data_IF_729242140570
#
_entry.id   IF_729242140570
#
_cell.length_a   1.000
_cell.length_b   1.000
_cell.length_c   1.000
_cell.angle_alpha   90.00
_cell.angle_beta   90.00
_cell.angle_gamma   90.00
#
_symmetry.space_group_name_H-M   'P 1'
#
loop_
_entity.id
_entity.type
_entity.pdbx_description
1 polymer ?
#
# COMPACT_ATOMS: atom_id res chain seq x y z
N UNK A 1 4.19 -34.54 10.08
CA UNK A 1 5.05 -33.54 9.79
C UNK A 1 5.01 -32.24 8.83
N UNK A 2 4.34 -30.81 9.38
CA UNK A 2 4.44 -30.45 7.84
C UNK A 2 5.59 -29.44 7.93
N UNK A 3 6.42 -29.52 6.68
CA UNK A 3 7.59 -28.74 5.74
C UNK A 3 6.85 -27.66 5.58
N UNK A 4 6.40 -26.53 6.05
CA UNK A 4 6.21 -25.20 5.64
C UNK A 4 7.98 -24.50 5.42
N UNK A 5 7.74 -24.58 3.63
CA UNK A 5 8.80 -23.97 3.01
C UNK A 5 9.18 -22.31 3.44
N UNK A 6 10.25 -22.12 4.12
CA UNK A 6 11.01 -21.53 4.93
C UNK A 6 11.18 -20.44 3.49
N UNK A 7 10.38 -19.64 2.68
CA UNK A 7 10.89 -18.49 2.41
C UNK A 7 11.72 -17.68 2.86
N UNK A 8 13.19 -17.75 2.15
CA UNK A 8 13.90 -16.51 2.87
C UNK A 8 13.14 -14.99 2.69
N UNK A 9 13.35 -14.64 3.55
CA UNK A 9 12.67 -12.98 3.31
C UNK A 9 13.71 -12.24 3.18
N UNK A 10 13.49 -10.88 1.89
CA UNK A 10 14.78 -10.30 1.47
C UNK A 10 15.32 -9.22 2.76
N UNK A 11 15.90 -10.22 3.77
CA UNK A 11 16.68 -8.66 4.29
C UNK A 11 17.50 -8.24 3.64
N UNK A 12 17.20 -7.58 2.91
CA UNK A 12 18.27 -6.11 1.57
C UNK A 12 17.65 -5.00 1.84
N UNK A 13 18.02 -4.18 3.13
CA UNK A 13 18.21 -2.64 3.12
C UNK A 13 16.90 -2.40 2.34
N UNK A 14 15.82 -2.33 3.52
CA UNK A 14 14.34 -1.55 3.09
C UNK A 14 14.82 -0.07 2.59
N UNK A 15 16.07 0.77 3.66
CA UNK A 15 15.88 1.78 3.11
C UNK A 15 16.66 2.61 1.71
N UNK A 16 16.91 1.65 0.92
CA UNK A 16 17.63 2.37 -0.27
C UNK A 16 16.59 1.93 -1.28
N UNK A 17 15.44 0.89 -0.80
CA UNK A 17 14.29 0.78 -2.34
C UNK A 17 13.20 1.89 -2.48
N UNK A 18 13.18 2.66 -1.58
CA UNK A 18 11.96 3.35 -2.12
C UNK A 18 10.84 2.66 -1.04
N UNK A 19 9.82 3.26 -0.77
CA UNK A 19 8.58 2.73 -0.20
C UNK A 19 7.83 1.52 -1.21
N UNK A 20 7.00 0.34 -0.55
CA UNK A 20 6.37 -0.57 -1.22
C UNK A 20 5.23 0.65 -2.84
N UNK A 21 5.69 0.26 -4.07
CA UNK A 21 5.08 0.64 -4.50
C UNK A 21 3.69 -0.22 -5.28
N UNK A 22 2.49 0.29 -5.47
CA UNK A 22 1.87 -0.43 -5.71
C UNK A 22 0.88 0.07 -6.85
N UNK A 23 0.37 -0.58 -8.30
CA UNK A 23 -0.09 -0.43 -8.85
C UNK A 23 -1.74 -0.90 -8.52
N UNK A 24 -2.79 0.75 -9.02
CA UNK A 24 -4.48 0.20 -8.97
C UNK A 24 -5.08 -0.06 -10.10
N UNK A 25 -5.22 -1.62 -9.55
CA UNK A 25 -6.25 -1.92 -10.82
C UNK A 25 -7.63 -1.88 -11.31
N UNK A 26 -7.87 -1.12 -10.27
CA UNK A 26 -9.30 -0.01 -10.42
C UNK A 26 -9.56 1.22 -9.79
N UNK A 27 -10.81 1.80 -10.53
CA UNK A 27 -10.99 2.84 -9.94
C UNK A 27 -11.54 3.40 -8.41
N UNK A 28 -11.06 4.33 -7.75
CA UNK A 28 -11.10 4.34 -6.67
C UNK A 28 -11.95 5.91 -6.63
N UNK A 29 -12.80 6.38 -6.11
CA UNK A 29 -13.17 7.98 -6.17
C UNK A 29 -13.11 8.22 -4.68
N UNK A 30 -12.96 7.61 -3.72
CA UNK A 30 -12.86 8.36 -2.16
C UNK A 30 -14.20 7.58 -1.49
N UNK A 31 -14.59 6.35 -2.31
CA UNK A 31 -15.58 5.93 -1.62
C UNK A 31 -15.49 4.10 -2.32
N UNK A 32 -16.10 3.64 -0.68
CA UNK A 32 -15.99 4.31 0.58
C UNK A 32 -15.10 4.99 1.12
N UNK A 33 -15.47 6.23 2.54
CA UNK A 33 -14.23 6.61 2.85
C UNK A 33 -13.58 6.08 3.87
N UNK A 34 -12.17 6.22 3.77
CA UNK A 34 -11.34 5.17 4.60
C UNK A 34 -11.86 5.78 6.12
N UNK A 35 -12.34 4.64 7.15
CA UNK A 35 -12.46 5.38 8.31
C UNK A 35 -11.33 6.19 9.23
N UNK A 36 -11.81 7.32 10.14
CA UNK A 36 -10.58 7.68 10.69
C UNK A 36 -9.43 8.83 10.47
N UNK A 37 -10.04 8.97 8.78
CA UNK A 37 -8.89 10.02 8.59
C UNK A 37 -8.90 11.06 8.60
N UNK A 38 -8.02 11.80 9.13
CA UNK A 38 -8.57 14.04 8.46
C UNK A 38 -8.09 14.05 7.35
N UNK A 39 -7.57 13.61 6.48
CA UNK A 39 -6.95 14.10 5.06
C UNK A 39 -8.13 13.16 4.17
N UNK A 40 -8.47 13.85 3.04
CA UNK A 40 -9.23 13.59 2.21
C UNK A 40 -9.00 12.62 1.27
N UNK A 41 -9.74 11.76 1.29
CA UNK A 41 -9.86 10.08 0.48
C UNK A 41 -9.04 10.39 -0.84
N UNK A 42 -7.54 9.48 -0.66
CA UNK A 42 -7.08 9.37 -2.21
C UNK A 42 -8.37 8.86 -3.41
N UNK A 43 -8.06 9.19 -4.72
CA UNK A 43 -8.72 9.28 -6.30
C UNK A 43 -7.58 8.73 -6.75
N UNK A 44 -7.92 7.80 -7.42
CA UNK A 44 -7.10 6.68 -8.36
C UNK A 44 -7.74 6.09 -9.47
N UNK A 45 -7.24 5.90 -10.16
CA UNK A 45 -7.59 5.53 -12.00
C UNK A 45 -6.53 4.20 -11.97
N UNK A 46 -7.29 3.24 -12.78
CA UNK A 46 -6.42 1.99 -12.98
C UNK A 46 -4.74 2.51 -13.58
N UNK A 47 -3.90 1.72 -13.46
CA UNK A 47 -2.45 2.13 -13.55
C UNK A 47 -1.75 3.22 -13.11
N UNK A 48 -2.65 3.55 -12.03
CA UNK A 48 -2.03 4.74 -10.57
C UNK A 48 -1.09 4.04 -10.00
N UNK A 49 0.19 4.15 -9.98
CA UNK A 49 1.32 3.83 -8.88
C UNK A 49 1.35 4.85 -7.78
N UNK A 50 1.02 3.54 -6.30
CA UNK A 50 1.30 4.25 -4.98
C UNK A 50 2.30 4.12 -4.14
N UNK A 51 3.27 4.48 -3.53
CA UNK A 51 3.61 4.40 -2.26
C UNK A 51 2.96 4.26 -1.10
N UNK A 52 3.08 3.01 -0.25
CA UNK A 52 2.38 2.90 0.97
C UNK A 52 2.87 3.42 2.15
N UNK A 53 3.14 3.72 3.07
CA UNK A 53 3.26 3.93 3.97
C UNK A 53 3.16 3.55 5.30
N UNK A 54 1.78 3.39 5.60
CA UNK A 54 1.08 2.24 5.96
C UNK A 54 0.20 0.97 6.08
N UNK A 55 0.04 -0.02 6.16
CA UNK A 55 -0.52 -0.65 5.65
C UNK A 55 -1.03 -2.30 6.96
N UNK A 56 -1.64 -2.26 7.64
CA UNK A 56 -1.96 -3.37 8.81
C UNK A 56 -2.82 -4.15 8.12
N UNK A 57 -1.93 -5.75 8.39
CA UNK A 57 -2.58 -6.96 7.65
C UNK A 57 -4.70 -7.13 7.89
N UNK A 58 -4.82 -6.69 9.19
CA UNK A 58 -5.98 -6.83 9.45
C UNK A 58 -7.31 -5.76 9.49
N UNK A 59 -6.04 -4.58 8.67
CA UNK A 59 -6.99 -3.52 8.48
C UNK A 59 -7.43 -3.33 6.61
N UNK A 60 -8.62 -3.09 6.46
CA UNK A 60 -9.16 -2.86 5.25
C UNK A 60 -8.73 -1.50 4.51
N UNK A 61 -7.62 -0.76 5.13
CA UNK A 61 -7.18 0.83 4.94
C UNK A 61 -5.90 0.54 4.97
N UNK A 62 -5.12 0.93 3.78
CA UNK A 62 -3.43 1.49 3.69
C UNK A 62 -3.50 3.23 3.61
N UNK A 63 -2.27 3.78 4.50
CA UNK A 63 -2.09 5.11 3.90
C UNK A 63 -1.23 4.87 2.79
N UNK A 64 -1.29 5.20 1.83
CA UNK A 64 -0.37 5.78 0.76
C UNK A 64 0.38 7.61 0.80
N UNK A 65 1.33 7.27 0.69
CA UNK A 65 2.20 8.92 0.49
C UNK A 65 1.83 9.79 -0.83
N UNK A 66 1.16 10.53 -0.84
CA UNK A 66 1.61 11.36 -2.80
C UNK A 66 2.90 11.46 -2.82
N UNK A 67 3.23 10.69 -3.56
CA UNK A 67 4.81 11.11 -4.75
C UNK A 67 4.12 12.61 -5.66
N UNK A 68 4.32 13.52 -5.03
CA UNK A 68 4.04 14.65 -5.38
C UNK A 68 5.24 14.67 -6.94
N UNK A 69 4.67 15.00 -7.75
CA UNK A 69 4.98 15.35 -9.47
C UNK A 69 5.86 16.48 -9.14
#
# INVERSE_FOLDING_TARGET
PQNKSQRPGPDKKRGELGLPKMESTQPYLGVPPPPGVLAPPLRLSPGDVIEVTAAEAEELWWQVGDTGG
#
